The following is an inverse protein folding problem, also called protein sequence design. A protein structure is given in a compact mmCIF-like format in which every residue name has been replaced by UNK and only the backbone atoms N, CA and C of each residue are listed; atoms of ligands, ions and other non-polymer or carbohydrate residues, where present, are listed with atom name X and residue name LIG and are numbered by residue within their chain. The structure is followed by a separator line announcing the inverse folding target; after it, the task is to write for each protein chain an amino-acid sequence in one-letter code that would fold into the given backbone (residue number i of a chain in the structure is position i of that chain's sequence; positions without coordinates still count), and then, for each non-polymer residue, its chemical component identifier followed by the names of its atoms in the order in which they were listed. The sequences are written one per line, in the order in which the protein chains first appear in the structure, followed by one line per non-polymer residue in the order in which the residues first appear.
data_IF_115720566126
#
_entry.id   IF_115720566126
#
_cell.length_a   1.000
_cell.length_b   1.000
_cell.length_c   1.000
_cell.angle_alpha   90.00
_cell.angle_beta   90.00
_cell.angle_gamma   90.00
#
_symmetry.space_group_name_H-M   'P 1'
#
loop_
_entity.id
_entity.type
_entity.pdbx_description
1 polymer ?
#
# COMPACT_ATOMS: atom_id res chain seq x y z
N UNK A 1 41.93 -84.43 4.65
CA UNK A 1 41.30 -83.81 3.69
C UNK A 1 40.36 -83.02 3.73
N UNK A 2 40.45 -81.92 3.40
CA UNK A 2 39.47 -80.86 2.91
C UNK A 2 38.14 -80.96 3.68
N UNK A 3 37.39 -79.84 3.93
CA UNK A 3 37.98 -78.09 3.26
C UNK A 3 37.07 -77.28 4.29
N UNK A 4 37.64 -75.93 3.81
CA UNK A 4 36.90 -74.95 4.65
C UNK A 4 35.24 -74.22 4.08
N UNK A 5 34.74 -74.05 4.38
CA UNK A 5 33.90 -72.94 4.01
C UNK A 5 33.64 -71.82 5.03
N UNK A 6 34.41 -70.55 4.82
CA UNK A 6 33.84 -69.60 5.59
C UNK A 6 32.48 -68.98 4.85
N UNK A 7 31.62 -68.67 5.53
CA UNK A 7 30.08 -67.41 5.36
C UNK A 7 30.11 -66.93 5.98
N UNK A 8 30.43 -65.51 6.45
CA UNK A 8 30.22 -64.19 7.01
C UNK A 8 28.19 -63.97 6.57
N UNK A 9 27.78 -63.83 7.38
CA UNK A 9 26.51 -63.02 7.69
C UNK A 9 26.35 -62.08 8.42
N UNK A 10 27.25 -61.15 8.82
CA UNK A 10 26.67 -59.48 9.45
C UNK A 10 25.66 -59.40 8.47
N UNK A 11 23.98 -59.39 8.79
CA UNK A 11 22.89 -58.96 8.47
C UNK A 11 23.03 -58.11 9.44
N UNK A 12 23.86 -56.34 9.54
CA UNK A 12 23.14 -55.33 10.06
C UNK A 12 21.84 -55.21 9.26
N UNK A 13 20.81 -54.85 10.30
CA UNK A 13 19.55 -54.49 9.88
C UNK A 13 19.57 -53.11 9.97
N UNK A 14 20.18 -52.41 9.25
CA UNK A 14 19.44 -50.42 8.87
C UNK A 14 18.07 -50.77 9.74
N UNK A 15 18.18 -50.20 11.25
CA UNK A 15 16.24 -49.81 11.23
C UNK A 15 16.73 -48.43 11.20
N UNK A 16 16.05 -47.74 10.06
CA UNK A 16 15.80 -46.62 9.84
C UNK A 16 15.18 -46.10 10.98
N UNK A 17 15.30 -44.91 11.42
CA UNK A 17 15.35 -44.31 12.47
C UNK A 17 13.72 -43.98 12.32
N UNK A 18 12.88 -43.52 13.36
CA UNK A 18 11.63 -42.86 12.57
C UNK A 18 11.96 -41.44 12.08
N UNK A 19 12.95 -41.09 13.03
CA UNK A 19 13.01 -39.74 12.99
C UNK A 19 14.57 -39.32 11.38
N UNK A 20 14.65 -40.08 10.40
CA UNK A 20 15.19 -40.16 9.41
C UNK A 20 14.10 -40.35 8.42
N UNK A 21 12.97 -40.61 8.46
CA UNK A 21 12.13 -40.98 7.97
C UNK A 21 11.23 -39.29 7.69
N UNK A 22 10.54 -38.33 8.90
CA UNK A 22 10.23 -37.74 9.02
C UNK A 22 11.37 -36.45 8.40
N UNK A 23 12.52 -36.28 8.93
CA UNK A 23 13.69 -35.18 8.75
C UNK A 23 13.51 -35.27 6.47
N UNK A 24 13.19 -36.89 5.97
CA UNK A 24 13.04 -37.20 4.48
C UNK A 24 12.32 -36.28 4.07
N UNK A 25 10.82 -36.72 5.04
CA UNK A 25 9.72 -35.75 4.44
C UNK A 25 9.73 -34.73 4.37
N UNK A 26 10.46 -33.88 5.26
CA UNK A 26 10.55 -32.61 5.54
C UNK A 26 11.16 -31.63 4.52
N UNK A 27 11.99 -32.55 4.50
CA UNK A 27 13.07 -31.76 2.89
C UNK A 27 12.42 -32.29 1.29
N UNK A 28 11.72 -33.24 1.22
CA UNK A 28 11.01 -33.41 0.08
C UNK A 28 9.37 -32.16 0.43
N UNK A 29 9.27 -31.65 1.52
CA UNK A 29 7.91 -31.10 1.15
C UNK A 29 8.60 -29.52 1.04
N UNK A 30 10.02 -29.38 1.42
CA UNK A 30 10.52 -27.89 1.40
C UNK A 30 10.88 -27.86 -0.27
N UNK A 31 11.31 -28.79 -1.09
CA UNK A 31 11.77 -28.85 -2.10
C UNK A 31 10.23 -28.73 -3.00
N UNK A 32 9.78 -29.66 -2.26
CA UNK A 32 8.24 -29.21 -3.34
C UNK A 32 8.09 -27.70 -3.35
N UNK A 33 7.69 -27.10 -1.83
CA UNK A 33 7.13 -25.51 -1.72
C UNK A 33 8.60 -24.66 -2.44
N UNK A 34 9.96 -24.93 -2.50
CA UNK A 34 11.20 -24.07 -3.40
C UNK A 34 10.67 -24.02 -5.17
N UNK A 35 9.77 -25.14 -5.53
CA UNK A 35 9.95 -25.62 -7.27
C UNK A 35 8.37 -24.69 -7.58
N UNK A 36 7.04 -24.81 -6.32
CA UNK A 36 6.26 -24.08 -6.19
C UNK A 36 6.42 -22.30 -6.54
N UNK A 37 7.33 -21.92 -5.58
CA UNK A 37 7.92 -20.59 -5.60
C UNK A 37 8.81 -19.96 -6.46
N UNK A 38 8.75 -21.16 -7.09
CA UNK A 38 10.19 -20.39 -8.64
C UNK A 38 9.04 -20.40 -9.81
N UNK A 39 7.89 -21.53 -10.14
CA UNK A 39 7.16 -21.71 -11.23
C UNK A 39 5.85 -20.14 -10.47
N UNK A 40 5.58 -20.16 -9.34
CA UNK A 40 4.98 -18.49 -9.86
C UNK A 40 5.94 -17.41 -9.47
N UNK A 41 7.58 -17.39 -9.66
CA UNK A 41 7.99 -16.27 -9.84
C UNK A 41 7.87 -16.11 -11.49
N UNK A 42 8.27 -17.46 -11.90
CA UNK A 42 8.01 -17.36 -13.53
C UNK A 42 6.35 -17.17 -14.03
N UNK A 43 5.38 -17.56 -13.45
CA UNK A 43 4.47 -17.02 -13.96
C UNK A 43 4.15 -15.60 -13.77
N UNK A 44 4.33 -14.96 -12.26
CA UNK A 44 4.46 -13.17 -12.28
C UNK A 44 5.16 -12.90 -13.32
N UNK A 45 6.06 -13.21 -14.34
CA UNK A 45 6.89 -12.46 -15.01
C UNK A 45 6.14 -12.37 -16.44
N UNK A 46 5.81 -14.26 -16.85
CA UNK A 46 5.41 -14.51 -17.79
C UNK A 46 3.93 -13.91 -18.33
N UNK A 47 2.92 -13.63 -16.66
CA UNK A 47 1.47 -13.05 -17.13
C UNK A 47 0.98 -12.77 -16.39
N UNK A 48 1.77 -11.05 -15.78
CA UNK A 48 1.87 -10.52 -14.63
C UNK A 48 0.45 -10.12 -14.49
N UNK A 49 -0.79 -9.99 -15.47
CA UNK A 49 -2.14 -9.40 -15.10
C UNK A 49 -3.14 -10.92 -14.77
N UNK A 50 -2.99 -12.28 -15.15
CA UNK A 50 -2.91 -13.75 -14.82
C UNK A 50 -2.84 -13.85 -13.69
N UNK A 51 -1.66 -13.86 -13.53
CA UNK A 51 -1.19 -14.03 -11.81
C UNK A 51 -1.41 -13.18 -10.98
N UNK A 52 -1.91 -11.73 -11.56
CA UNK A 52 -2.46 -10.30 -9.90
C UNK A 52 -3.78 -10.80 -10.13
N UNK A 53 -4.58 -11.84 -10.40
CA UNK A 53 -5.95 -12.39 -10.62
C UNK A 53 -5.76 -13.41 -10.03
N UNK A 54 -5.10 -14.59 -9.91
CA UNK A 54 -4.95 -15.62 -9.23
C UNK A 54 -4.15 -15.74 -8.19
N UNK A 55 -3.07 -14.87 -7.63
CA UNK A 55 -2.49 -14.47 -6.49
C UNK A 55 -3.60 -14.44 -4.98
N UNK A 56 -4.47 -13.38 -4.89
CA UNK A 56 -5.32 -13.26 -3.74
C UNK A 56 -5.93 -14.76 -3.53
N UNK A 57 -6.43 -15.21 -4.63
CA UNK A 57 -7.54 -16.97 -4.21
C UNK A 57 -6.22 -18.08 -3.66
N UNK A 58 -5.17 -17.79 -4.14
CA UNK A 58 -3.66 -18.77 -3.35
C UNK A 58 -3.77 -18.85 -2.20
N UNK A 59 -3.65 -17.13 -1.98
CA UNK A 59 -3.54 -16.77 -0.57
C UNK A 59 -4.45 -17.03 0.42
N UNK A 60 -5.85 -16.91 0.16
CA UNK A 60 -6.88 -16.98 0.82
C UNK A 60 -6.54 -18.30 1.00
N UNK A 61 -6.75 -19.66 0.67
CA UNK A 61 -6.70 -20.68 0.51
C UNK A 61 -5.40 -21.66 1.11
N UNK A 62 -4.15 -21.02 1.05
CA UNK A 62 -2.87 -21.34 1.91
C UNK A 62 -3.23 -20.39 3.32
N UNK A 63 -3.77 -19.79 3.56
CA UNK A 63 -4.30 -19.26 4.78
C UNK A 63 -4.80 -20.19 5.63
N UNK A 64 -5.98 -20.31 4.59
CA UNK A 64 -7.33 -21.46 5.13
C UNK A 64 -6.64 -22.59 5.68
N UNK A 65 -6.23 -23.25 4.53
CA UNK A 65 -5.19 -24.66 4.67
C UNK A 65 -4.31 -24.70 6.06
N UNK A 66 -3.29 -23.45 6.63
CA UNK A 66 -2.47 -23.27 7.38
C UNK A 66 -3.30 -22.97 9.16
N UNK A 67 -4.33 -22.13 8.83
CA UNK A 67 -5.35 -22.06 10.04
C UNK A 67 -6.45 -22.33 10.04
N UNK A 68 -6.89 -23.24 9.63
CA UNK A 68 -8.23 -24.10 9.68
C UNK A 68 -9.63 -23.96 10.70
N UNK A 69 -9.02 -23.01 11.91
CA UNK A 69 -9.89 -23.11 13.18
C UNK A 69 -9.98 -21.33 13.63
N UNK A 70 -9.49 -20.29 12.91
CA UNK A 70 -9.86 -18.98 13.16
C UNK A 70 -10.57 -17.42 11.82
N UNK A 71 -12.15 -18.52 11.55
CA UNK A 71 -12.55 -17.75 10.58
C UNK A 71 -12.58 -16.32 10.44
N UNK A 72 -12.59 -15.99 11.36
CA UNK A 72 -12.39 -14.34 11.70
C UNK A 72 -11.36 -13.45 10.97
N UNK A 73 -10.35 -14.42 11.35
CA UNK A 73 -9.23 -13.85 10.60
C UNK A 73 -9.25 -14.07 9.21
N UNK A 74 -9.63 -15.13 8.73
CA UNK A 74 -10.07 -15.30 7.22
C UNK A 74 -10.72 -14.41 6.58
N UNK A 75 -12.23 -14.49 7.34
CA UNK A 75 -13.12 -13.12 6.84
C UNK A 75 -12.50 -11.55 6.97
N UNK A 76 -11.40 -11.07 7.71
CA UNK A 76 -10.20 -10.25 7.44
C UNK A 76 -9.43 -10.29 6.68
N UNK A 77 -8.85 -11.21 6.07
CA UNK A 77 -8.04 -11.22 5.10
C UNK A 77 -9.07 -11.44 3.86
N UNK A 78 -9.90 -12.15 3.34
CA UNK A 78 -10.62 -11.67 2.48
C UNK A 78 -11.27 -10.84 2.26
N UNK A 79 -11.68 -9.51 3.16
CA UNK A 79 -12.20 -8.88 2.97
C UNK A 79 -10.83 -7.76 2.51
N UNK A 80 -9.93 -7.56 3.19
CA UNK A 80 -8.60 -7.49 2.90
C UNK A 80 -8.32 -7.52 1.52
N UNK A 81 -7.82 -8.94 0.93
CA UNK A 81 -7.78 -9.09 -0.60
C UNK A 81 -8.76 -8.43 -1.35
N UNK A 82 -9.75 -8.53 -0.69
CA UNK A 82 -10.63 -8.06 -2.27
C UNK A 82 -11.09 -6.83 -2.14
N UNK A 83 -10.80 -5.75 -1.55
CA UNK A 83 -11.58 -4.41 -0.60
C UNK A 83 -10.26 -3.50 -0.32
N UNK A 84 -8.89 -4.08 -0.15
CA UNK A 84 -7.98 -3.17 0.62
C UNK A 84 -6.80 -3.51 0.15
N UNK A 85 -6.35 -4.75 -0.33
CA UNK A 85 -5.02 -4.92 -1.17
C UNK A 85 -4.73 -4.10 -2.55
N UNK A 86 -6.76 -4.03 -3.28
CA UNK A 86 -6.44 -3.03 -4.55
C UNK A 86 -5.84 -1.62 -4.53
N UNK A 87 -5.63 -1.28 -2.95
CA UNK A 87 -5.22 0.22 -2.38
C UNK A 87 -4.12 0.81 -2.06
N UNK A 88 -3.26 -0.90 -1.27
CA UNK A 88 -2.08 -0.89 -0.50
C UNK A 88 -1.31 -1.77 -1.26
N UNK A 89 0.37 -1.11 -1.87
CA UNK A 89 1.23 -2.31 -1.71
C UNK A 89 1.43 -3.15 -1.17
N UNK A 90 1.92 -4.65 -1.55
CA UNK A 90 1.95 -5.41 -0.40
C UNK A 90 2.89 -5.12 0.42
N UNK A 91 4.10 -4.66 0.29
CA UNK A 91 4.90 -3.69 1.19
C UNK A 91 4.41 -3.14 2.29
N UNK A 92 3.54 -2.60 2.11
CA UNK A 92 3.36 -1.63 3.35
C UNK A 92 2.02 -2.28 3.90
N UNK A 93 1.66 -4.11 3.69
CA UNK A 93 1.01 -4.56 4.83
C UNK A 93 1.94 -5.53 5.74
N UNK A 94 3.33 -6.10 5.42
CA UNK A 94 4.40 -6.78 6.09
C UNK A 94 4.56 -5.95 7.49
N UNK A 95 4.21 -6.48 8.66
CA UNK A 95 4.76 -5.22 9.64
C UNK A 95 6.05 -4.86 9.54
N UNK A 96 6.35 -3.51 9.04
CA UNK A 96 7.36 -3.07 9.05
C UNK A 96 7.73 -3.06 10.48
N UNK A 97 8.92 -3.39 10.98
CA UNK A 97 9.63 -3.53 12.15
C UNK A 97 9.10 -1.67 12.33
N UNK A 98 9.18 -1.31 11.97
CA UNK A 98 9.27 0.21 11.40
C UNK A 98 7.69 0.63 12.40
N UNK A 99 7.85 1.06 13.62
CA UNK A 99 7.04 1.44 15.02
C UNK A 99 6.38 2.43 13.97
N UNK A 100 4.80 2.49 13.46
CA UNK A 100 4.39 4.31 13.13
C UNK A 100 4.55 5.08 13.99
N UNK A 101 5.22 6.24 13.90
CA UNK A 101 5.52 7.03 14.56
C UNK A 101 5.08 7.72 13.82
N UNK A 102 3.29 7.81 14.11
CA UNK A 102 2.46 8.61 13.46
C UNK A 102 2.38 9.96 14.39
N UNK A 103 3.50 10.31 14.95
CA UNK A 103 3.90 11.31 15.76
C UNK A 103 5.11 11.74 15.90
N UNK A 104 5.88 11.99 14.99
CA UNK A 104 7.06 12.71 14.58
C UNK A 104 6.49 13.53 14.20
N UNK A 105 6.57 15.14 15.12
CA UNK A 105 5.85 16.26 14.60
C UNK A 105 7.02 16.77 13.81
N UNK A 106 6.27 16.84 12.45
CA UNK A 106 7.36 17.15 11.60
C UNK A 106 7.08 18.98 11.77
N UNK A 107 8.45 19.27 11.98
CA UNK A 107 8.63 21.14 12.18
C UNK A 107 7.65 22.11 11.28
N UNK A 108 6.83 22.86 11.54
CA UNK A 108 6.46 23.66 10.81
C UNK A 108 7.64 24.26 9.66
N UNK A 109 6.66 24.38 8.61
CA UNK A 109 7.74 25.18 7.35
C UNK A 109 8.49 26.57 7.56
N UNK A 110 9.36 26.71 7.74
CA UNK A 110 10.37 27.91 7.39
C UNK A 110 9.65 28.52 6.04
N UNK A 111 8.73 29.71 5.92
CA UNK A 111 8.32 30.19 5.02
C UNK A 111 9.45 31.00 4.46
N UNK A 112 10.19 31.62 5.52
CA UNK A 112 11.13 32.59 4.75
C UNK A 112 12.63 32.76 3.61
N UNK A 113 12.79 31.49 3.66
CA UNK A 113 13.67 31.21 2.66
C UNK A 113 12.96 30.54 1.77
N UNK A 114 11.78 30.28 1.61
CA UNK A 114 10.72 29.80 -0.05
C UNK A 114 10.46 31.36 -0.76
N UNK A 115 10.71 30.55 -2.42
CA UNK A 115 10.27 31.01 -2.87
C UNK A 115 9.03 31.82 -2.80
N UNK A 116 8.28 33.26 -3.40
CA UNK A 116 7.12 34.40 -3.06
C UNK A 116 5.81 33.34 -3.38
N UNK A 117 6.44 32.77 -4.64
CA UNK A 117 5.04 31.98 -4.89
C UNK A 117 4.80 30.87 -4.15
N UNK A 118 5.92 29.83 -3.55
CA UNK A 118 5.44 28.80 -2.60
C UNK A 118 5.10 29.24 -1.43
N UNK A 119 5.90 30.47 -0.70
CA UNK A 119 5.23 30.82 0.56
C UNK A 119 3.23 31.27 0.70
N UNK A 120 3.24 31.66 -0.74
CA UNK A 120 1.69 32.70 -0.83
C UNK A 120 0.97 31.13 -0.59
N UNK A 121 0.69 30.31 -1.50
CA UNK A 121 0.15 29.43 -1.53
C UNK A 121 0.27 28.40 -0.57
N UNK A 122 0.81 28.43 0.13
CA UNK A 122 1.01 27.81 1.73
C UNK A 122 0.48 28.58 2.56
N UNK A 123 0.61 30.35 2.67
CA UNK A 123 -0.50 31.07 3.30
C UNK A 123 -1.87 30.71 3.17
N UNK A 124 -2.25 30.70 1.77
CA UNK A 124 -3.34 30.61 1.04
C UNK A 124 -4.18 29.05 1.77
N UNK A 125 -3.75 27.83 1.48
CA UNK A 125 -3.91 26.61 2.87
C UNK A 125 -3.70 27.06 3.85
N UNK A 126 -3.12 27.30 4.62
CA UNK A 126 -3.35 27.98 5.88
C UNK A 126 -4.27 28.63 6.34
N UNK A 127 -4.77 29.67 5.72
CA UNK A 127 -6.45 30.68 5.64
C UNK A 127 -7.30 29.47 5.27
N UNK A 128 -7.58 28.52 4.54
CA UNK A 128 -8.26 28.14 3.81
C UNK A 128 -8.68 26.79 4.69
N UNK A 129 -7.53 26.22 5.35
CA UNK A 129 -7.13 25.30 6.28
C UNK A 129 -7.34 25.44 7.50
N UNK A 130 -7.75 26.64 8.05
CA UNK A 130 -7.83 27.27 9.46
C UNK A 130 -9.11 26.62 10.25
N UNK A 131 -8.92 26.57 11.50
CA UNK A 131 -9.90 26.49 12.36
C UNK A 131 -10.01 24.69 12.59
N UNK A 132 -10.83 24.60 13.75
CA UNK A 132 -11.29 23.37 14.33
C UNK A 132 -11.28 22.23 13.22
N UNK A 133 -10.92 21.26 12.88
CA UNK A 133 -10.55 20.11 11.94
C UNK A 133 -11.71 19.05 12.10
N UNK A 134 -12.31 19.25 13.64
CA UNK A 134 -13.48 18.46 13.72
C UNK A 134 -15.03 19.32 13.43
N UNK A 135 -14.59 20.20 13.04
CA UNK A 135 -15.80 20.93 12.38
C UNK A 135 -15.98 21.32 11.07
N UNK A 136 -14.83 21.02 9.99
CA UNK A 136 -14.87 21.15 8.81
C UNK A 136 -15.90 20.63 8.16
N UNK A 137 -16.66 21.13 7.05
CA UNK A 137 -17.37 20.04 6.10
C UNK A 137 -16.75 18.86 5.31
N UNK A 138 -17.80 17.83 4.84
CA UNK A 138 -16.87 17.10 4.14
C UNK A 138 -16.18 17.58 2.85
N UNK A 139 -16.46 18.70 2.12
CA UNK A 139 -15.81 19.28 1.21
C UNK A 139 -14.26 19.87 1.26
N UNK A 140 -14.27 20.65 2.94
CA UNK A 140 -13.44 21.05 3.23
C UNK A 140 -12.24 19.76 3.44
N UNK A 141 -12.90 18.61 4.13
CA UNK A 141 -12.21 17.46 4.71
C UNK A 141 -11.59 16.58 2.96
N UNK A 142 -12.16 16.44 2.23
CA UNK A 142 -11.63 15.69 1.31
C UNK A 142 -10.66 16.34 0.62
N UNK A 143 -10.84 18.19 0.23
CA UNK A 143 -9.73 18.78 -0.24
C UNK A 143 -8.16 18.46 0.61
N UNK A 144 -8.25 18.35 1.85
CA UNK A 144 -7.35 18.46 2.73
C UNK A 144 -6.73 16.86 2.55
N UNK A 145 -7.50 15.98 2.69
CA UNK A 145 -7.09 14.48 2.30
C UNK A 145 -6.37 14.44 0.93
N UNK A 146 -6.89 14.56 0.13
CA UNK A 146 -6.80 14.82 -1.18
C UNK A 146 -5.35 15.76 -1.65
N UNK A 147 -5.25 16.86 -0.99
CA UNK A 147 -3.99 17.34 -1.24
C UNK A 147 -2.67 16.39 -0.49
N UNK A 148 -3.07 16.00 1.07
CA UNK A 148 -2.13 15.53 1.54
C UNK A 148 -1.54 14.36 0.91
N UNK A 149 -2.62 13.55 0.22
CA UNK A 149 -2.21 11.88 -0.26
C UNK A 149 -1.52 12.63 -1.34
N UNK A 150 -1.68 13.50 -2.03
CA UNK A 150 -0.88 13.85 -3.39
C UNK A 150 0.30 14.52 -3.29
N UNK A 151 0.54 15.33 -2.48
CA UNK A 151 1.78 16.04 -2.00
C UNK A 151 2.52 14.83 -1.30
N UNK A 152 2.35 14.21 -0.39
CA UNK A 152 3.29 12.83 -0.13
C UNK A 152 3.73 11.89 -1.18
N UNK A 153 3.08 11.82 -2.19
CA UNK A 153 3.49 10.97 -3.61
C UNK A 153 4.28 11.79 -4.34
N UNK A 154 4.16 12.93 -4.75
CA UNK A 154 4.56 13.79 -5.22
C UNK A 154 4.15 14.17 -6.60
N UNK A 155 5.49 13.60 -7.65
CA UNK A 155 5.56 13.42 -9.04
C UNK A 155 4.75 12.02 -9.23
N UNK A 156 4.80 11.05 -8.35
CA UNK A 156 4.56 9.77 -8.84
C UNK A 156 3.48 9.38 -8.64
N UNK A 157 2.51 10.64 -8.08
CA UNK A 157 0.97 10.43 -8.39
C UNK A 157 0.48 9.29 -7.21
N UNK A 158 -1.21 9.40 -7.53
CA UNK A 158 -1.75 8.62 -6.40
C UNK A 158 -2.76 8.12 -7.16
N UNK A 159 -3.09 6.82 -7.55
CA UNK A 159 -4.39 6.39 -7.99
C UNK A 159 -5.78 6.77 -7.55
N UNK A 160 -6.56 6.95 -8.59
CA UNK A 160 -7.92 7.74 -8.25
C UNK A 160 -8.99 6.62 -6.92
N UNK A 161 -8.98 5.53 -7.62
CA UNK A 161 -9.34 4.34 -6.75
C UNK A 161 -8.59 4.55 -5.36
N UNK A 162 -7.61 4.59 -5.47
CA UNK A 162 -6.66 4.80 -4.33
C UNK A 162 -7.13 6.01 -3.38
N UNK A 163 -7.45 7.22 -3.67
CA UNK A 163 -7.95 8.59 -3.40
C UNK A 163 -9.71 8.01 -2.86
N UNK A 164 -10.38 7.85 -3.85
CA UNK A 164 -11.95 7.35 -3.76
C UNK A 164 -12.01 6.75 -2.06
N UNK A 165 -10.90 5.58 -2.09
CA UNK A 165 -11.11 4.56 -1.15
C UNK A 165 -11.10 5.37 0.09
N UNK A 166 -10.16 6.01 0.53
CA UNK A 166 -9.65 6.86 1.42
C UNK A 166 -10.45 7.90 1.88
N UNK A 167 -11.30 8.62 1.12
CA UNK A 167 -12.45 9.38 1.04
C UNK A 167 -14.00 8.97 1.43
N UNK A 168 -13.79 7.30 2.18
CA UNK A 168 -14.82 6.53 2.14
C UNK A 168 -16.10 5.92 0.78
N UNK A 169 -15.13 6.50 0.28
CA UNK A 169 -16.24 6.38 -1.47
C UNK A 169 -16.22 4.81 -1.37
N UNK A 170 -16.31 3.74 -1.25
CA UNK A 170 -16.21 2.27 -1.52
C UNK A 170 -17.56 1.64 -1.67
N UNK A 171 -18.30 2.66 -2.91
CA UNK A 171 -18.81 1.57 -3.78
C UNK A 171 -20.56 0.90 -3.41
N UNK A 172 -21.44 2.44 -3.45
CA UNK A 172 -22.24 1.20 -4.51
C UNK A 172 -23.25 2.54 -4.99
N UNK A 173 -23.12 2.33 -6.35
CA UNK A 173 -23.49 2.78 -7.41
C UNK A 173 -22.56 3.13 -8.76
N UNK A 174 -23.39 3.39 -10.13
CA UNK A 174 -22.88 2.98 -11.56
C UNK A 174 -21.32 3.41 -11.82
N UNK A 175 -20.27 3.00 -11.78
CA UNK A 175 -19.11 2.92 -12.25
C UNK A 175 -17.63 3.99 -11.71
N UNK A 176 -17.60 4.40 -10.39
CA UNK A 176 -17.27 5.23 -9.90
C UNK A 176 -16.90 6.49 -10.03
N UNK A 177 -18.64 6.97 -10.68
CA UNK A 177 -18.68 8.08 -10.70
C UNK A 177 -18.37 9.63 -10.07
N UNK A 178 -19.29 8.89 -8.95
CA UNK A 178 -19.15 9.86 -7.42
C UNK A 178 -17.53 10.26 -6.99
N UNK A 179 -16.61 9.58 -6.89
CA UNK A 179 -15.79 9.29 -6.34
C UNK A 179 -14.68 9.96 -7.64
N UNK A 180 -14.70 9.65 -8.87
CA UNK A 180 -14.13 10.93 -9.48
C UNK A 180 -14.56 12.20 -9.58
N UNK A 181 -15.31 12.21 -9.35
CA UNK A 181 -16.36 14.24 -9.62
C UNK A 181 -15.64 14.10 -8.05
N UNK A 182 -16.30 14.02 -7.21
CA UNK A 182 -15.12 14.32 -5.63
C UNK A 182 -13.79 14.76 -6.15
N UNK A 183 -13.02 13.96 -6.32
CA UNK A 183 -11.72 14.38 -6.20
C UNK A 183 -11.77 15.49 -7.55
N UNK A 184 -12.12 15.44 -8.60
CA UNK A 184 -12.26 16.48 -9.58
C UNK A 184 -12.63 17.71 -8.66
N UNK A 185 -13.88 18.02 -7.90
CA UNK A 185 -14.18 19.11 -7.54
C UNK A 185 -13.18 19.49 -6.16
N UNK A 186 -12.72 18.56 -5.85
CA UNK A 186 -11.51 18.66 -4.62
C UNK A 186 -10.37 19.69 -5.23
N UNK A 187 -9.91 19.17 -6.27
CA UNK A 187 -8.86 19.19 -7.23
C UNK A 187 -9.19 20.69 -7.58
N UNK A 188 -10.55 20.80 -8.48
CA UNK A 188 -10.78 22.72 -8.79
C UNK A 188 -10.67 23.29 -7.48
N UNK A 189 -11.23 22.95 -6.80
CA UNK A 189 -11.04 24.21 -5.42
C UNK A 189 -10.13 24.22 -4.81
N UNK A 190 -8.91 23.27 -4.71
CA UNK A 190 -7.73 23.79 -4.36
C UNK A 190 -6.59 24.28 -5.67
N UNK A 191 -7.32 24.28 -6.54
CA UNK A 191 -6.48 25.03 -8.25
C UNK A 191 -6.66 26.52 -8.19
N UNK A 192 -8.08 26.73 -7.47
CA UNK A 192 -8.77 28.09 -7.06
C UNK A 192 -7.68 29.23 -6.42
N UNK A 193 -7.06 28.50 -5.44
CA UNK A 193 -6.00 28.65 -4.42
C UNK A 193 -4.64 29.43 -5.15
N UNK A 194 -4.61 28.85 -6.86
CA UNK A 194 -3.34 29.01 -7.49
C UNK A 194 -3.69 30.41 -8.09
N UNK A 195 -4.33 30.87 -8.03
CA UNK A 195 -5.08 31.92 -8.60
C UNK A 195 -4.60 33.33 -8.67
N UNK A 196 -3.66 33.85 -9.47
CA UNK A 196 -3.16 35.23 -9.40
C UNK A 196 -1.35 34.87 -9.32
N UNK A 197 -1.48 33.52 -9.02
CA UNK A 197 0.22 32.91 -9.12
C UNK A 197 0.93 32.06 -10.18
N UNK A 198 2.16 32.53 -10.41
CA UNK A 198 2.85 31.22 -11.64
C UNK A 198 3.21 30.41 -11.26
N UNK A 199 2.37 29.38 -11.00
CA UNK A 199 2.60 27.83 -10.47
C UNK A 199 1.40 27.14 -10.89
N UNK A 200 1.40 25.38 -11.18
CA UNK A 200 0.09 25.04 -11.47
C UNK A 200 0.17 23.46 -10.30
N UNK A 201 -0.63 23.64 -9.17
CA UNK A 201 -0.61 22.56 -8.33
C UNK A 201 -0.32 20.93 -9.10
N UNK A 202 -1.56 20.86 -9.71
CA UNK A 202 -1.42 19.43 -10.43
C UNK A 202 -1.16 19.14 -11.71
N UNK A 203 -0.91 17.99 -12.26
CA UNK A 203 -0.55 17.78 -13.50
C UNK A 203 -1.43 17.02 -13.99
N UNK A 204 -1.49 17.24 -15.62
CA UNK A 204 -2.84 16.22 -16.01
C UNK A 204 -3.05 15.03 -15.69
N UNK A 205 -3.98 14.52 -15.50
CA UNK A 205 -4.30 13.12 -14.51
C UNK A 205 -3.81 12.28 -15.97
N UNK A 206 -3.31 10.97 -15.88
CA UNK A 206 -2.73 9.70 -16.38
C UNK A 206 -3.61 8.61 -16.02
N UNK A 207 -3.89 8.51 -17.68
CA UNK A 207 -4.88 6.95 -17.22
C UNK A 207 -6.22 6.82 -17.05
N UNK A 208 -7.31 5.96 -16.63
CA UNK A 208 -8.74 5.54 -16.86
C UNK A 208 -8.94 5.07 -15.65
N UNK A 209 -10.41 5.60 -15.49
CA UNK A 209 -10.82 4.22 -13.87
C UNK A 209 -10.25 4.67 -12.96
N UNK A 210 -10.59 3.29 -12.18
CA UNK A 210 -9.43 3.65 -11.03
C UNK A 210 -8.66 3.90 -11.11
N UNK A 211 -7.52 3.30 -12.00
CA UNK A 211 -6.05 3.58 -12.60
C UNK A 211 -5.56 4.32 -12.72
N UNK A 212 -6.33 5.49 -13.33
CA UNK A 212 -6.04 6.85 -13.25
C UNK A 212 -5.53 7.78 -12.29
N UNK A 213 -4.25 8.26 -12.48
CA UNK A 213 -3.14 8.45 -11.90
C UNK A 213 -3.13 9.95 -11.60
N UNK A 214 -3.51 10.60 -10.56
CA UNK A 214 -3.12 12.35 -9.92
C UNK A 214 -2.19 12.64 -9.18
N UNK A 215 -0.78 13.47 -9.92
CA UNK A 215 -0.06 14.20 -9.53
C UNK A 215 0.09 15.40 -9.30
N UNK A 216 1.19 16.07 -8.23
CA UNK A 216 1.91 16.98 -8.29
C UNK A 216 2.17 17.76 -9.42
N UNK A 217 2.12 18.99 -10.29
CA UNK A 217 3.06 19.52 -11.35
C UNK A 217 4.69 19.42 -10.75
N UNK A 218 4.79 20.18 -9.77
CA UNK A 218 6.24 20.14 -9.16
C UNK A 218 6.39 19.43 -7.86
N UNK A 219 7.74 19.05 -7.71
CA UNK A 219 8.14 18.29 -6.67
C UNK A 219 8.39 18.90 -6.17
N UNK A 220 9.18 20.20 -5.62
CA UNK A 220 9.40 20.94 -4.69
C UNK A 220 8.39 21.76 -3.73
N UNK A 221 7.43 22.03 -4.71
CA UNK A 221 6.09 22.48 -4.07
C UNK A 221 5.20 21.13 -3.22
N UNK A 222 5.38 20.10 -4.21
CA UNK A 222 4.60 18.82 -3.09
C UNK A 222 5.40 18.67 -2.24
N UNK A 223 6.62 18.53 -1.59
CA UNK A 223 7.47 18.03 -0.22
C UNK A 223 7.26 19.34 0.05
N UNK A 224 7.08 20.56 0.24
CA UNK A 224 6.56 21.58 0.66
C UNK A 224 5.28 21.91 1.56
N UNK A 225 4.35 21.28 0.47
CA UNK A 225 3.33 21.36 1.11
C UNK A 225 2.75 19.68 2.01
N UNK A 226 3.85 18.87 1.43
CA UNK A 226 3.69 17.60 2.62
C UNK A 226 4.17 18.00 3.76
N UNK A 227 5.12 18.80 4.11
CA UNK A 227 5.74 19.29 4.90
C UNK A 227 4.32 20.08 6.30
N UNK A 228 3.64 20.80 5.11
CA UNK A 228 2.59 21.95 5.74
C UNK A 228 1.11 20.88 6.20
N UNK A 229 1.14 19.67 5.69
CA UNK A 229 -0.42 19.20 5.67
C UNK A 229 0.84 18.14 6.91
N UNK A 230 1.84 17.64 6.88
CA UNK A 230 1.96 16.69 8.43
C UNK A 230 2.08 17.53 9.31
N UNK A 231 2.81 18.77 9.21
CA UNK A 231 2.62 19.62 10.39
C UNK A 231 1.60 20.31 11.10
N UNK A 232 0.21 19.99 10.04
CA UNK A 232 -1.31 20.81 10.91
C UNK A 232 -1.92 19.53 12.01
N UNK A 233 -2.66 20.14 12.36
CA UNK A 233 -3.17 18.88 13.65
C UNK A 233 -4.31 17.99 12.74
N UNK A 234 -4.97 18.65 11.10
CA UNK A 234 -5.53 17.64 11.00
C UNK A 234 -4.90 16.45 10.16
N UNK A 235 -3.42 16.29 10.33
CA UNK A 235 -2.67 15.45 9.80
C UNK A 235 -2.83 13.98 9.97
N UNK A 236 -3.84 13.71 11.38
CA UNK A 236 -4.47 12.61 11.67
C UNK A 236 -5.30 12.09 10.64
N UNK A 237 -6.20 13.16 9.89
CA UNK A 237 -7.15 12.62 8.80
C UNK A 237 -6.60 11.88 7.73
N UNK A 238 -5.05 11.88 7.09
CA UNK A 238 -5.09 11.09 6.49
C UNK A 238 -4.13 9.92 6.59
N UNK A 239 -4.12 8.70 5.71
CA UNK A 239 -3.64 7.51 5.57
C UNK A 239 -2.30 7.45 6.62
N UNK A 240 -1.99 6.23 7.14
CA UNK A 240 -1.05 5.85 7.91
C UNK A 240 -0.06 5.65 6.98
N UNK A 241 1.08 6.99 6.92
CA UNK A 241 1.62 6.58 5.60
C UNK A 241 3.09 6.03 6.60
N UNK A 242 4.15 5.12 5.79
CA UNK A 242 5.15 4.91 6.06
C UNK A 242 6.31 5.15 5.68
N UNK A 243 6.62 6.06 6.71
CA UNK A 243 7.79 6.88 6.22
C UNK A 243 8.86 5.47 6.46
N UNK A 244 9.54 5.81 5.29
CA UNK A 244 10.97 5.52 5.55
C UNK A 244 11.89 6.07 5.85
N UNK A 245 12.54 5.61 6.97
CA UNK A 245 13.68 6.16 7.44
C UNK A 245 15.13 6.42 6.43
#
# INVERSE_FOLDING_TARGET
MMQQINTNKKKTYYMTSKDDGWMAEQAETEKRVERYLAAFKELAVQDPDGFASLAPELLKRSVWDWRKTDPVFYDKLTMWLDKECLWTPFSDIMPKNVRVNSKQKVKPIDKTSLPEQYSEIIDRFEEKFSGDYHRWNAAKRDQFIILGMLALEGKNGVRQGKLAHYLGMNKLGPGGIEGSNAIRAAKIALSRQEKGLTLKLFDDAKGNGSERLHAFADSNLADYVARFVLSHEASILLPAIAFAE
#
